data_IF_633426197604
#
_entry.id   IF_633426197604
#
_cell.length_a   1.000
_cell.length_b   1.000
_cell.length_c   1.000
_cell.angle_alpha   90.00
_cell.angle_beta   90.00
_cell.angle_gamma   90.00
#
_symmetry.space_group_name_H-M   'P 1'
#
loop_
_entity.id
_entity.type
_entity.pdbx_description
1 polymer ?
2 branched ?
3 branched ?
4 non-polymer ?
5 non-polymer ?
6 water ?
#
# COMPACT_ATOMS: atom_id res chain seq x y z
N UNK A 21 27.63 -8.26 -17.94
CA UNK A 21 26.37 -7.86 -18.64
C UNK A 21 25.17 -8.77 -18.31
N UNK A 22 24.53 -8.45 -17.21
CA UNK A 22 23.28 -9.10 -16.86
C UNK A 22 22.20 -8.70 -17.85
N UNK A 23 21.16 -9.51 -17.88
CA UNK A 23 20.00 -9.29 -18.69
C UNK A 23 18.73 -9.39 -17.91
N UNK A 24 17.75 -8.67 -18.41
CA UNK A 24 16.37 -8.75 -17.90
C UNK A 24 15.46 -8.67 -19.09
N UNK A 25 14.28 -9.25 -18.94
CA UNK A 25 13.23 -9.12 -19.94
C UNK A 25 11.98 -8.61 -19.29
N UNK A 26 11.36 -7.60 -19.90
CA UNK A 26 10.04 -7.10 -19.53
C UNK A 26 9.08 -7.64 -20.58
N UNK A 27 8.03 -8.34 -20.14
CA UNK A 27 7.03 -8.93 -21.06
C UNK A 27 5.73 -8.17 -20.94
N UNK A 28 5.52 -7.22 -21.83
CA UNK A 28 4.35 -6.36 -21.80
C UNK A 28 3.06 -7.11 -22.06
N UNK A 29 3.12 -8.34 -22.61
CA UNK A 29 1.95 -9.16 -22.83
C UNK A 29 1.51 -9.99 -21.65
N UNK A 30 2.31 -10.04 -20.61
CA UNK A 30 1.98 -10.85 -19.43
C UNK A 30 1.52 -9.92 -18.31
N UNK A 31 0.24 -9.53 -18.40
CA UNK A 31 -0.32 -8.57 -17.45
C UNK A 31 -0.61 -9.25 -16.14
N UNK A 32 -0.28 -8.56 -15.07
CA UNK A 32 -0.47 -8.99 -13.70
C UNK A 32 -1.53 -8.10 -13.08
N UNK A 33 -1.30 -7.57 -11.88
CA UNK A 33 -2.33 -6.79 -11.21
C UNK A 33 -2.41 -5.37 -11.68
N UNK A 34 -3.62 -4.82 -11.70
CA UNK A 34 -3.82 -3.41 -11.95
C UNK A 34 -3.48 -2.60 -10.70
N UNK A 35 -2.65 -1.57 -10.84
CA UNK A 35 -2.24 -0.74 -9.70
C UNK A 35 -3.35 0.17 -9.28
N UNK A 36 -3.66 0.14 -7.98
CA UNK A 36 -4.62 1.04 -7.40
C UNK A 36 -3.91 2.30 -6.85
N UNK A 37 -2.72 2.14 -6.24
CA UNK A 37 -1.96 3.30 -5.83
C UNK A 37 -1.09 3.08 -4.62
N UNK A 38 -0.64 4.20 -4.08
CA UNK A 38 0.37 4.23 -3.02
C UNK A 38 0.02 5.38 -2.08
N UNK A 39 0.29 5.24 -0.79
CA UNK A 39 0.10 6.38 0.10
C UNK A 39 0.41 6.06 1.53
N UNK A 40 -0.37 6.63 2.44
CA UNK A 40 -0.08 6.49 3.86
C UNK A 40 -1.25 6.92 4.70
N UNK A 41 -1.01 6.89 6.00
CA UNK A 41 -2.01 7.14 7.04
C UNK A 41 -2.01 8.60 7.51
N UNK A 42 -3.21 9.14 7.72
CA UNK A 42 -3.42 10.35 8.53
C UNK A 42 -4.17 9.96 9.77
N UNK A 43 -3.79 10.45 10.95
CA UNK A 43 -4.53 10.16 12.17
C UNK A 43 -4.55 11.43 13.06
N UNK A 44 -5.52 12.31 12.81
CA UNK A 44 -5.54 13.61 13.47
C UNK A 44 -6.07 13.60 14.89
N UNK A 45 -6.40 12.42 15.42
CA UNK A 45 -6.73 12.25 16.83
C UNK A 45 -5.50 11.84 17.61
N UNK A 46 -4.77 10.84 17.14
CA UNK A 46 -3.57 10.39 17.84
C UNK A 46 -2.36 11.31 17.71
N UNK A 47 -2.20 11.90 16.51
CA UNK A 47 -1.10 12.80 16.23
C UNK A 47 -1.68 14.06 15.59
N UNK A 48 -0.84 14.99 15.22
CA UNK A 48 -1.36 16.18 14.54
C UNK A 48 -1.79 15.84 13.12
N UNK A 49 -2.86 16.48 12.67
CA UNK A 49 -3.27 16.38 11.30
C UNK A 49 -2.17 16.89 10.35
N UNK A 50 -2.17 16.41 9.11
CA UNK A 50 -1.39 17.11 8.08
C UNK A 50 -1.84 18.56 8.00
N UNK A 51 -0.87 19.46 7.84
CA UNK A 51 -1.14 20.88 7.57
C UNK A 51 -1.60 21.04 6.13
N UNK A 52 -2.14 22.22 5.78
CA UNK A 52 -2.46 22.46 4.36
C UNK A 52 -1.32 22.14 3.39
N UNK A 53 -0.14 22.61 3.73
CA UNK A 53 1.02 22.40 2.92
C UNK A 53 1.41 20.93 2.81
N UNK A 54 1.29 20.22 3.93
CA UNK A 54 1.64 18.80 3.96
C UNK A 54 0.64 17.97 3.15
N UNK A 55 -0.62 18.38 3.12
CA UNK A 55 -1.59 17.70 2.25
C UNK A 55 -1.13 17.77 0.80
N UNK A 56 -0.68 18.94 0.37
CA UNK A 56 -0.20 19.11 -1.00
C UNK A 56 1.10 18.32 -1.23
N UNK A 57 2.02 18.36 -0.29
CA UNK A 57 3.27 17.59 -0.42
C UNK A 57 2.97 16.09 -0.59
N UNK A 58 1.97 15.62 0.16
CA UNK A 58 1.66 14.18 0.12
C UNK A 58 0.94 13.78 -1.17
N UNK A 59 -0.09 14.52 -1.55
CA UNK A 59 -1.03 14.05 -2.59
C UNK A 59 -0.89 14.77 -3.93
N UNK A 60 -0.18 15.89 -3.99
CA UNK A 60 0.18 16.47 -5.26
C UNK A 60 1.23 15.61 -5.93
N UNK A 61 1.36 15.76 -7.26
CA UNK A 61 2.42 15.05 -7.98
C UNK A 61 3.30 16.03 -8.74
N UNK A 62 3.44 17.25 -8.24
CA UNK A 62 4.44 18.17 -8.77
C UNK A 62 5.81 17.98 -8.18
N UNK A 63 6.69 18.87 -8.58
CA UNK A 63 8.03 18.93 -8.03
C UNK A 63 7.99 19.03 -6.53
N UNK A 64 8.75 18.14 -5.87
CA UNK A 64 8.86 18.14 -4.42
C UNK A 64 7.62 17.60 -3.73
N UNK A 65 6.80 16.88 -4.46
CA UNK A 65 5.58 16.27 -3.92
C UNK A 65 5.63 14.76 -4.16
N UNK A 66 5.02 14.01 -3.24
CA UNK A 66 5.15 12.56 -3.21
C UNK A 66 4.31 11.84 -4.24
N UNK A 67 3.23 12.45 -4.71
CA UNK A 67 2.38 11.79 -5.67
C UNK A 67 1.54 10.66 -5.12
N UNK A 68 1.27 10.65 -3.84
CA UNK A 68 0.43 9.63 -3.27
C UNK A 68 -0.98 9.72 -3.85
N UNK A 69 -1.58 8.53 -3.98
CA UNK A 69 -2.91 8.36 -4.58
C UNK A 69 -3.85 7.60 -3.68
N UNK A 70 -3.42 7.23 -2.46
CA UNK A 70 -4.30 6.59 -1.49
C UNK A 70 -4.05 7.26 -0.14
N UNK A 71 -5.14 7.69 0.51
CA UNK A 71 -5.11 8.11 1.89
C UNK A 71 -5.81 7.06 2.71
N UNK A 72 -5.20 6.61 3.80
CA UNK A 72 -5.88 5.81 4.80
C UNK A 72 -6.17 6.69 6.02
N UNK A 73 -7.39 6.51 6.55
CA UNK A 73 -7.83 7.19 7.76
C UNK A 73 -8.44 6.17 8.71
N UNK A 74 -8.68 6.59 9.96
CA UNK A 74 -9.35 5.77 10.92
C UNK A 74 -10.78 6.17 11.08
N UNK A 75 -11.60 5.20 11.51
CA UNK A 75 -13.00 5.40 11.90
C UNK A 75 -13.06 5.51 13.40
N UNK A 76 -13.18 6.73 13.94
CA UNK A 76 -13.17 6.82 15.37
C UNK A 76 -14.40 6.15 15.98
N UNK A 77 -14.18 5.56 17.16
CA UNK A 77 -15.27 4.99 17.94
C UNK A 77 -16.21 6.06 18.44
N UNK A 78 -15.73 7.32 18.54
CA UNK A 78 -16.55 8.46 18.99
C UNK A 78 -16.85 9.33 17.80
N UNK A 79 -18.12 9.37 17.39
CA UNK A 79 -18.50 10.14 16.22
C UNK A 79 -18.23 11.64 16.34
N UNK A 80 -18.06 12.14 17.56
CA UNK A 80 -17.69 13.54 17.74
C UNK A 80 -16.28 13.87 17.25
N UNK A 81 -15.50 12.84 16.97
CA UNK A 81 -14.19 13.02 16.35
C UNK A 81 -14.15 12.97 14.84
N UNK A 82 -15.22 12.54 14.21
CA UNK A 82 -15.20 12.29 12.77
C UNK A 82 -14.89 13.55 11.95
N UNK A 83 -15.36 14.71 12.41
CA UNK A 83 -15.06 15.96 11.71
C UNK A 83 -13.57 16.24 11.52
N UNK A 84 -12.74 15.70 12.41
CA UNK A 84 -11.31 15.95 12.34
C UNK A 84 -10.67 15.37 11.09
N UNK A 85 -11.32 14.39 10.46
CA UNK A 85 -10.78 13.72 9.27
C UNK A 85 -11.00 14.47 7.98
N UNK A 86 -11.94 15.42 7.97
CA UNK A 86 -12.54 15.87 6.72
C UNK A 86 -11.57 16.70 5.87
N UNK A 87 -10.87 17.65 6.46
CA UNK A 87 -10.06 18.55 5.64
C UNK A 87 -8.98 17.78 4.85
N UNK A 88 -8.27 16.88 5.52
CA UNK A 88 -7.22 16.13 4.84
C UNK A 88 -7.81 15.17 3.81
N UNK A 89 -8.89 14.47 4.16
CA UNK A 89 -9.50 13.56 3.25
C UNK A 89 -10.03 14.27 1.99
N UNK A 90 -10.67 15.43 2.20
CA UNK A 90 -11.21 16.17 1.06
C UNK A 90 -10.08 16.66 0.17
N UNK A 91 -8.98 17.15 0.76
CA UNK A 91 -7.89 17.66 -0.05
C UNK A 91 -7.25 16.53 -0.86
N UNK A 92 -7.06 15.38 -0.22
CA UNK A 92 -6.52 14.23 -0.94
C UNK A 92 -7.36 13.90 -2.16
N UNK A 93 -8.69 13.87 -1.96
CA UNK A 93 -9.58 13.63 -3.10
C UNK A 93 -9.48 14.70 -4.16
N UNK A 94 -9.43 15.95 -3.76
CA UNK A 94 -9.23 17.01 -4.77
C UNK A 94 -7.99 16.83 -5.61
N UNK A 95 -6.94 16.31 -4.99
CA UNK A 95 -5.68 16.08 -5.66
C UNK A 95 -5.62 14.73 -6.38
N UNK A 96 -6.71 13.98 -6.37
CA UNK A 96 -6.86 12.77 -7.18
C UNK A 96 -6.76 11.48 -6.44
N UNK A 97 -6.69 11.49 -5.11
CA UNK A 97 -6.53 10.27 -4.34
C UNK A 97 -7.86 9.62 -4.10
N UNK A 98 -7.79 8.36 -3.69
CA UNK A 98 -8.89 7.65 -3.06
C UNK A 98 -8.64 7.49 -1.57
N UNK A 99 -9.71 7.26 -0.82
CA UNK A 99 -9.62 7.20 0.65
C UNK A 99 -10.22 5.90 1.15
N UNK A 100 -9.50 5.24 2.04
CA UNK A 100 -9.95 4.03 2.71
C UNK A 100 -9.90 4.24 4.21
N UNK A 101 -10.90 3.73 4.92
CA UNK A 101 -11.02 3.93 6.35
C UNK A 101 -11.03 2.65 7.14
N UNK A 102 -10.32 2.62 8.27
CA UNK A 102 -10.25 1.45 9.13
C UNK A 102 -10.60 1.80 10.54
N UNK A 103 -11.46 1.00 11.19
CA UNK A 103 -11.76 1.17 12.61
C UNK A 103 -10.74 0.41 13.47
N UNK A 104 -10.46 0.96 14.66
CA UNK A 104 -9.68 0.29 15.68
C UNK A 104 -10.58 -0.31 16.79
N UNK A 105 -11.59 0.44 17.19
CA UNK A 105 -12.55 -0.10 18.18
C UNK A 105 -13.97 0.30 17.74
N UNK A 106 -14.95 -0.54 18.04
CA UNK A 106 -16.34 -0.07 17.99
C UNK A 106 -16.62 0.92 19.11
N UNK A 107 -17.75 1.64 19.00
CA UNK A 107 -18.23 2.44 20.16
C UNK A 107 -18.31 1.57 21.40
N UNK A 108 -18.01 2.15 22.56
CA UNK A 108 -17.88 1.39 23.78
C UNK A 108 -19.13 0.66 24.18
N UNK A 109 -20.29 1.18 23.82
CA UNK A 109 -21.51 0.46 24.15
C UNK A 109 -21.72 -0.85 23.39
N UNK A 110 -20.89 -1.12 22.39
CA UNK A 110 -20.94 -2.36 21.61
C UNK A 110 -19.86 -3.37 22.00
N UNK A 111 -18.96 -2.97 22.87
CA UNK A 111 -17.78 -3.76 23.24
C UNK A 111 -18.06 -4.57 24.50
N UNK A 112 -17.44 -5.73 24.60
CA UNK A 112 -17.37 -6.44 25.87
C UNK A 112 -15.94 -6.89 26.07
N UNK A 113 -15.64 -7.24 27.30
CA UNK A 113 -14.31 -7.71 27.62
C UNK A 113 -14.27 -9.22 27.78
N UNK A 114 -13.09 -9.78 27.62
CA UNK A 114 -12.86 -11.19 27.75
C UNK A 114 -11.40 -11.41 28.09
N UNK A 115 -11.09 -12.63 28.49
CA UNK A 115 -9.72 -13.02 28.79
C UNK A 115 -9.20 -13.78 27.57
N UNK A 116 -8.04 -13.34 27.07
CA UNK A 116 -7.40 -13.92 25.87
C UNK A 116 -6.02 -14.41 26.24
N UNK A 117 -5.76 -15.71 26.11
CA UNK A 117 -4.51 -16.32 26.44
C UNK A 117 -3.98 -15.85 27.79
N UNK A 118 -4.93 -15.83 28.73
CA UNK A 118 -4.63 -15.46 30.10
C UNK A 118 -4.56 -13.99 30.41
N UNK A 119 -4.68 -13.14 29.40
CA UNK A 119 -4.62 -11.71 29.57
C UNK A 119 -6.06 -11.18 29.70
N UNK A 120 -6.41 -10.57 30.86
CA UNK A 120 -7.78 -10.13 31.05
C UNK A 120 -8.06 -8.78 30.40
N UNK A 121 -9.34 -8.42 30.42
CA UNK A 121 -9.81 -7.08 30.04
C UNK A 121 -9.55 -6.76 28.58
N UNK A 122 -9.50 -7.78 27.75
CA UNK A 122 -9.32 -7.60 26.31
C UNK A 122 -10.66 -7.30 25.67
N UNK A 123 -10.64 -6.53 24.59
CA UNK A 123 -11.88 -6.09 23.95
C UNK A 123 -12.26 -6.93 22.75
N UNK A 124 -13.56 -7.18 22.60
CA UNK A 124 -14.14 -7.72 21.37
C UNK A 124 -15.47 -7.04 21.13
N UNK A 125 -15.94 -7.11 19.90
CA UNK A 125 -17.30 -6.67 19.58
C UNK A 125 -18.29 -7.68 20.08
N UNK A 126 -19.27 -7.27 20.84
CA UNK A 126 -20.32 -8.18 21.28
C UNK A 126 -21.00 -8.80 20.09
N UNK A 127 -21.25 -10.12 20.13
CA UNK A 127 -21.89 -10.76 19.00
C UNK A 127 -23.28 -10.19 18.75
N UNK A 128 -23.99 -9.89 19.81
CA UNK A 128 -25.33 -9.35 19.67
C UNK A 128 -25.39 -7.91 19.13
N UNK A 129 -24.23 -7.30 18.92
CA UNK A 129 -24.11 -5.94 18.38
C UNK A 129 -23.53 -5.92 16.96
N UNK A 130 -23.43 -7.05 16.29
CA UNK A 130 -22.85 -7.03 14.93
C UNK A 130 -23.68 -6.11 14.02
N UNK A 131 -25.02 -6.17 14.12
CA UNK A 131 -25.86 -5.33 13.30
C UNK A 131 -25.70 -3.84 13.62
N UNK A 132 -25.51 -3.52 14.90
CA UNK A 132 -25.29 -2.16 15.32
C UNK A 132 -23.92 -1.65 14.84
N UNK A 133 -22.94 -2.55 14.79
CA UNK A 133 -21.64 -2.15 14.30
C UNK A 133 -21.68 -1.82 12.82
N UNK A 134 -22.41 -2.63 12.03
CA UNK A 134 -22.66 -2.23 10.64
C UNK A 134 -23.22 -0.82 10.56
N UNK A 135 -24.21 -0.51 11.38
CA UNK A 135 -24.81 0.81 11.34
C UNK A 135 -23.82 1.91 11.68
N UNK A 136 -22.95 1.65 12.66
CA UNK A 136 -21.87 2.60 12.96
C UNK A 136 -20.96 2.85 11.75
N UNK A 137 -20.55 1.78 11.09
CA UNK A 137 -19.73 1.96 9.90
C UNK A 137 -20.48 2.70 8.81
N UNK A 138 -21.76 2.37 8.60
CA UNK A 138 -22.55 3.04 7.59
C UNK A 138 -22.79 4.51 7.91
N UNK A 139 -22.90 4.81 9.20
CA UNK A 139 -23.04 6.21 9.62
C UNK A 139 -21.77 6.99 9.28
N UNK A 140 -20.61 6.37 9.47
CA UNK A 140 -19.34 7.00 9.12
C UNK A 140 -19.28 7.25 7.61
N UNK A 141 -19.63 6.23 6.84
CA UNK A 141 -19.66 6.36 5.37
C UNK A 141 -20.56 7.54 4.95
N UNK A 142 -21.75 7.61 5.55
CA UNK A 142 -22.70 8.66 5.19
C UNK A 142 -22.21 10.03 5.63
N UNK A 143 -21.58 10.10 6.81
CA UNK A 143 -21.04 11.38 7.27
C UNK A 143 -19.95 11.88 6.32
N UNK A 144 -19.03 11.00 5.98
CA UNK A 144 -17.99 11.39 5.07
C UNK A 144 -18.52 11.80 3.70
N UNK A 145 -19.51 11.07 3.19
CA UNK A 145 -20.12 11.40 1.90
C UNK A 145 -20.76 12.80 1.92
N UNK A 146 -21.45 13.10 3.03
CA UNK A 146 -22.03 14.41 3.20
C UNK A 146 -21.00 15.59 3.22
N UNK A 147 -19.75 15.19 3.55
CA UNK A 147 -18.60 16.16 3.53
C UNK A 147 -17.63 15.96 2.36
N UNK A 148 -18.13 15.50 1.23
CA UNK A 148 -17.33 15.45 0.02
C UNK A 148 -16.30 14.38 -0.03
N UNK A 149 -16.42 13.37 0.85
CA UNK A 149 -15.47 12.30 0.90
C UNK A 149 -16.25 10.99 0.65
N UNK A 150 -16.24 10.55 -0.60
CA UNK A 150 -16.82 9.28 -1.02
C UNK A 150 -15.76 8.20 -0.79
N UNK A 151 -15.87 7.48 0.31
CA UNK A 151 -14.88 6.48 0.66
C UNK A 151 -14.81 5.38 -0.38
N UNK A 152 -13.61 4.98 -0.74
CA UNK A 152 -13.43 3.86 -1.65
C UNK A 152 -13.75 2.56 -0.94
N UNK A 153 -13.39 2.48 0.34
CA UNK A 153 -13.60 1.23 1.07
C UNK A 153 -13.58 1.50 2.56
N UNK A 154 -14.16 0.58 3.32
CA UNK A 154 -14.12 0.62 4.77
C UNK A 154 -13.79 -0.80 5.26
N UNK A 155 -12.94 -0.86 6.29
CA UNK A 155 -12.50 -2.15 6.84
C UNK A 155 -13.34 -2.57 8.02
N UNK A 156 -13.39 -3.90 8.24
CA UNK A 156 -14.05 -4.44 9.43
C UNK A 156 -13.26 -4.09 10.71
N UNK A 157 -11.94 -4.16 10.64
CA UNK A 157 -11.06 -4.02 11.80
C UNK A 157 -9.61 -3.86 11.37
N UNK A 158 -8.92 -2.87 11.97
CA UNK A 158 -7.48 -2.83 11.87
C UNK A 158 -6.83 -3.89 12.73
N UNK A 159 -6.01 -4.77 12.17
CA UNK A 159 -5.22 -5.71 12.97
C UNK A 159 -6.04 -6.43 14.03
N UNK A 160 -7.05 -7.20 13.60
CA UNK A 160 -7.84 -8.01 14.52
C UNK A 160 -7.04 -9.05 15.32
N UNK A 161 -5.87 -9.39 14.79
CA UNK A 161 -4.98 -10.41 15.33
C UNK A 161 -3.77 -9.81 16.02
N UNK A 162 -3.79 -8.50 16.33
CA UNK A 162 -2.72 -7.88 17.11
C UNK A 162 -3.35 -6.76 17.95
N UNK A 163 -4.39 -7.10 18.69
CA UNK A 163 -5.30 -6.12 19.27
C UNK A 163 -5.13 -5.92 20.75
N UNK A 164 -3.90 -6.07 21.24
CA UNK A 164 -3.62 -5.77 22.64
C UNK A 164 -4.13 -4.40 23.05
N UNK A 165 -4.06 -3.43 22.16
CA UNK A 165 -4.46 -2.07 22.45
C UNK A 165 -5.76 -1.66 21.77
N UNK A 166 -6.48 -2.61 21.18
CA UNK A 166 -7.75 -2.31 20.52
C UNK A 166 -8.67 -3.52 20.55
N UNK A 167 -9.41 -3.82 19.48
CA UNK A 167 -10.44 -4.83 19.48
C UNK A 167 -10.01 -6.07 18.70
N UNK A 168 -10.02 -7.21 19.40
CA UNK A 168 -9.66 -8.52 18.82
C UNK A 168 -10.82 -9.13 18.08
N UNK A 169 -10.51 -9.79 16.96
CA UNK A 169 -11.44 -10.73 16.31
C UNK A 169 -10.69 -11.99 15.99
N UNK A 170 -11.22 -13.12 16.43
CA UNK A 170 -10.67 -14.39 16.02
C UNK A 170 -10.93 -14.57 14.51
N UNK A 171 -10.26 -15.53 13.89
CA UNK A 171 -10.59 -15.83 12.48
C UNK A 171 -12.07 -16.16 12.29
N UNK A 172 -12.65 -16.88 13.25
CA UNK A 172 -14.05 -17.28 13.14
C UNK A 172 -15.01 -16.13 13.36
N UNK A 173 -14.71 -15.21 14.28
CA UNK A 173 -15.53 -14.02 14.48
C UNK A 173 -15.53 -13.16 13.23
N UNK A 174 -14.32 -12.94 12.68
CA UNK A 174 -14.21 -12.22 11.43
C UNK A 174 -15.02 -12.90 10.32
N UNK A 175 -14.91 -14.24 10.22
CA UNK A 175 -15.66 -14.96 9.22
C UNK A 175 -17.16 -14.75 9.39
N UNK A 176 -17.65 -14.93 10.61
CA UNK A 176 -19.10 -14.81 10.83
C UNK A 176 -19.57 -13.42 10.49
N UNK A 177 -18.80 -12.38 10.85
CA UNK A 177 -19.18 -11.03 10.45
C UNK A 177 -19.21 -10.89 8.93
N UNK A 178 -18.17 -11.35 8.26
CA UNK A 178 -18.10 -11.23 6.82
C UNK A 178 -19.23 -11.99 6.12
N UNK A 179 -19.57 -13.16 6.67
CA UNK A 179 -20.61 -14.00 6.11
C UNK A 179 -22.00 -13.44 6.32
N UNK A 180 -22.27 -13.01 7.55
CA UNK A 180 -23.60 -12.73 8.01
C UNK A 180 -23.99 -11.27 8.00
N UNK A 181 -23.00 -10.37 8.08
CA UNK A 181 -23.26 -8.93 8.30
C UNK A 181 -22.62 -8.02 7.25
N UNK A 182 -21.47 -8.37 6.66
CA UNK A 182 -20.76 -7.39 5.84
C UNK A 182 -21.48 -6.98 4.59
N UNK A 183 -22.41 -7.79 4.10
CA UNK A 183 -23.22 -7.41 2.96
C UNK A 183 -24.07 -6.18 3.17
N UNK A 184 -24.29 -5.82 4.43
CA UNK A 184 -25.10 -4.66 4.81
C UNK A 184 -24.32 -3.33 4.79
N UNK A 185 -22.98 -3.40 4.64
CA UNK A 185 -22.16 -2.20 4.66
C UNK A 185 -22.30 -1.50 3.30
N UNK A 186 -22.54 -0.20 3.36
CA UNK A 186 -22.80 0.63 2.17
C UNK A 186 -21.51 1.18 1.53
N UNK A 187 -20.57 0.29 1.27
CA UNK A 187 -19.26 0.66 0.76
C UNK A 187 -18.57 -0.61 0.36
N UNK A 188 -17.46 -0.50 -0.35
CA UNK A 188 -16.61 -1.67 -0.50
C UNK A 188 -16.09 -2.08 0.87
N UNK A 189 -16.06 -3.40 1.08
CA UNK A 189 -15.62 -3.96 2.35
C UNK A 189 -14.21 -4.50 2.26
N UNK A 190 -13.37 -4.06 3.16
CA UNK A 190 -11.99 -4.50 3.27
C UNK A 190 -11.84 -5.39 4.51
N UNK A 191 -11.11 -6.50 4.35
CA UNK A 191 -10.85 -7.39 5.48
C UNK A 191 -9.69 -8.28 5.11
N UNK A 192 -9.00 -8.88 6.07
CA UNK A 192 -9.11 -8.69 7.51
C UNK A 192 -8.05 -7.80 8.11
N UNK A 193 -7.12 -7.26 7.30
CA UNK A 193 -6.02 -6.41 7.82
C UNK A 193 -5.22 -7.06 8.94
N UNK A 194 -4.82 -8.32 8.72
CA UNK A 194 -3.87 -8.94 9.64
C UNK A 194 -2.60 -8.16 9.74
N UNK A 195 -2.05 -8.07 10.96
CA UNK A 195 -0.83 -7.29 11.15
C UNK A 195 0.35 -7.77 10.34
N UNK A 196 0.38 -9.05 9.98
CA UNK A 196 1.53 -9.66 9.32
C UNK A 196 1.08 -10.50 8.11
N UNK A 197 -0.10 -10.21 7.57
CA UNK A 197 -0.59 -11.00 6.44
C UNK A 197 -0.67 -12.45 6.82
N UNK A 198 -1.18 -12.73 8.00
CA UNK A 198 -1.34 -14.12 8.47
C UNK A 198 -2.53 -14.72 7.77
N UNK A 199 -2.31 -15.83 7.07
CA UNK A 199 -3.35 -16.38 6.22
C UNK A 199 -4.48 -17.02 7.03
N UNK A 200 -4.22 -17.37 8.28
CA UNK A 200 -5.31 -17.90 9.09
C UNK A 200 -6.45 -16.91 9.27
N UNK A 201 -6.19 -15.60 9.14
CA UNK A 201 -7.25 -14.57 9.26
C UNK A 201 -8.07 -14.41 8.05
N UNK A 202 -7.52 -14.74 6.88
CA UNK A 202 -8.20 -14.51 5.62
C UNK A 202 -8.69 -15.79 4.96
N UNK A 203 -8.05 -16.94 5.21
CA UNK A 203 -8.47 -18.20 4.59
C UNK A 203 -9.98 -18.47 4.78
N UNK A 204 -10.54 -18.23 5.99
CA UNK A 204 -11.96 -18.55 6.12
C UNK A 204 -12.86 -17.77 5.18
N UNK A 205 -12.51 -16.49 5.00
CA UNK A 205 -13.31 -15.64 4.11
C UNK A 205 -13.26 -16.19 2.68
N UNK A 206 -12.04 -16.50 2.21
CA UNK A 206 -11.87 -16.97 0.84
C UNK A 206 -12.56 -18.31 0.59
N UNK A 207 -12.68 -19.12 1.63
CA UNK A 207 -13.29 -20.44 1.51
C UNK A 207 -14.81 -20.48 1.72
N UNK A 208 -15.41 -19.37 2.14
CA UNK A 208 -16.88 -19.35 2.32
C UNK A 208 -17.50 -18.52 1.26
N UNK A 209 -18.41 -19.08 0.45
CA UNK A 209 -18.90 -18.28 -0.68
C UNK A 209 -19.62 -17.00 -0.28
N UNK A 210 -20.39 -17.01 0.82
CA UNK A 210 -21.10 -15.79 1.22
C UNK A 210 -20.12 -14.73 1.71
N UNK A 211 -19.17 -15.14 2.55
CA UNK A 211 -18.19 -14.16 3.05
C UNK A 211 -17.35 -13.58 1.91
N UNK A 212 -16.96 -14.46 0.97
CA UNK A 212 -16.18 -14.01 -0.16
C UNK A 212 -16.98 -13.04 -1.00
N UNK A 213 -18.27 -13.32 -1.24
CA UNK A 213 -19.11 -12.42 -2.02
C UNK A 213 -19.21 -11.05 -1.37
N UNK A 214 -19.21 -11.00 -0.02
CA UNK A 214 -19.32 -9.73 0.71
C UNK A 214 -18.00 -8.99 0.78
N UNK A 215 -16.88 -9.67 0.57
CA UNK A 215 -15.57 -9.03 0.49
C UNK A 215 -15.41 -8.25 -0.79
N UNK A 216 -14.77 -7.10 -0.74
CA UNK A 216 -14.34 -6.41 -1.95
C UNK A 216 -12.85 -6.30 -2.05
N UNK A 217 -12.16 -6.10 -0.93
CA UNK A 217 -10.72 -5.87 -0.91
C UNK A 217 -10.14 -6.73 0.21
N UNK A 218 -9.20 -7.59 -0.16
CA UNK A 218 -8.36 -8.29 0.80
C UNK A 218 -7.27 -7.32 1.25
N UNK A 219 -7.35 -6.85 2.48
CA UNK A 219 -6.34 -5.96 3.04
C UNK A 219 -5.40 -6.70 3.97
N UNK A 220 -4.14 -6.32 3.97
CA UNK A 220 -3.11 -6.95 4.79
C UNK A 220 -2.10 -5.94 5.19
N UNK A 221 -1.50 -6.13 6.36
CA UNK A 221 -0.34 -5.35 6.79
C UNK A 221 0.91 -6.22 6.69
N UNK A 222 2.08 -5.58 6.75
CA UNK A 222 3.36 -6.22 6.40
C UNK A 222 4.36 -6.26 7.55
N UNK A 223 3.92 -6.05 8.79
CA UNK A 223 4.85 -5.99 9.91
C UNK A 223 5.47 -7.36 10.21
N UNK A 224 6.74 -7.52 9.89
CA UNK A 224 7.37 -8.80 10.00
C UNK A 224 7.07 -9.81 8.95
N UNK A 225 6.45 -9.39 7.83
CA UNK A 225 6.10 -10.31 6.75
C UNK A 225 7.31 -10.53 5.87
N UNK A 226 7.78 -11.76 5.84
CA UNK A 226 8.93 -12.12 5.00
C UNK A 226 8.48 -12.35 3.57
N UNK A 227 9.44 -12.34 2.65
CA UNK A 227 9.10 -12.51 1.26
C UNK A 227 8.45 -13.82 0.97
N UNK A 228 8.84 -14.88 1.66
CA UNK A 228 8.19 -16.15 1.43
C UNK A 228 6.72 -16.20 1.83
N UNK A 229 6.31 -15.25 2.66
CA UNK A 229 4.90 -15.14 3.09
C UNK A 229 4.12 -14.10 2.30
N UNK A 230 4.70 -13.55 1.23
CA UNK A 230 3.99 -12.60 0.41
C UNK A 230 3.09 -13.22 -0.67
N UNK A 231 3.47 -14.35 -1.29
CA UNK A 231 2.52 -15.02 -2.19
C UNK A 231 1.32 -15.55 -1.39
N UNK A 232 0.21 -15.73 -2.06
CA UNK A 232 -1.00 -16.24 -1.38
C UNK A 232 -1.78 -17.11 -2.37
N UNK A 233 -1.42 -18.40 -2.46
CA UNK A 233 -2.07 -19.25 -3.43
C UNK A 233 -3.60 -19.30 -3.34
N UNK A 234 -4.14 -19.30 -2.14
CA UNK A 234 -5.61 -19.37 -2.02
C UNK A 234 -6.24 -18.13 -2.63
N UNK A 235 -5.62 -16.96 -2.44
CA UNK A 235 -6.15 -15.76 -3.06
C UNK A 235 -6.04 -15.81 -4.57
N UNK A 236 -4.94 -16.37 -5.07
CA UNK A 236 -4.85 -16.55 -6.52
C UNK A 236 -5.97 -17.47 -7.05
N UNK A 237 -6.35 -18.46 -6.26
CA UNK A 237 -7.40 -19.45 -6.61
C UNK A 237 -8.81 -18.82 -6.52
N UNK A 238 -9.09 -18.13 -5.42
CA UNK A 238 -10.46 -17.74 -5.05
C UNK A 238 -10.81 -16.29 -5.26
N UNK A 239 -9.79 -15.44 -5.43
CA UNK A 239 -9.95 -13.99 -5.35
C UNK A 239 -10.33 -13.24 -6.60
N UNK A 240 -10.83 -13.91 -7.62
CA UNK A 240 -11.27 -13.19 -8.82
C UNK A 240 -12.28 -12.05 -8.47
N UNK A 241 -12.03 -10.85 -9.00
CA UNK A 241 -12.90 -9.74 -8.78
C UNK A 241 -12.71 -9.04 -7.44
N UNK A 242 -11.72 -9.48 -6.68
CA UNK A 242 -11.37 -8.85 -5.40
C UNK A 242 -10.06 -8.13 -5.55
N UNK A 243 -9.91 -6.98 -4.90
CA UNK A 243 -8.64 -6.29 -4.88
C UNK A 243 -7.78 -6.78 -3.74
N UNK A 244 -6.48 -6.47 -3.84
CA UNK A 244 -5.48 -6.92 -2.86
C UNK A 244 -4.65 -5.70 -2.48
N UNK A 245 -4.75 -5.27 -1.23
CA UNK A 245 -4.10 -4.03 -0.77
C UNK A 245 -3.25 -4.29 0.46
N UNK A 246 -2.06 -3.69 0.47
CA UNK A 246 -1.16 -3.72 1.61
C UNK A 246 -1.36 -2.36 2.30
N UNK A 247 -2.14 -2.38 3.40
CA UNK A 247 -2.70 -1.16 3.96
C UNK A 247 -1.93 -0.53 5.12
N UNK A 248 -0.86 -1.16 5.60
CA UNK A 248 0.00 -0.50 6.58
C UNK A 248 1.32 -1.22 6.72
N UNK A 249 2.40 -0.43 6.81
CA UNK A 249 3.68 -0.88 7.25
C UNK A 249 4.55 0.31 7.53
N UNK A 250 5.63 0.09 8.27
CA UNK A 250 6.85 0.91 8.18
C UNK A 250 7.99 -0.08 8.13
N UNK A 251 9.05 0.32 7.43
CA UNK A 251 10.23 -0.55 7.29
C UNK A 251 11.46 0.33 7.14
N UNK A 252 12.61 -0.16 7.57
CA UNK A 252 12.83 -1.39 8.27
C UNK A 252 12.68 -1.25 9.79
N UNK A 253 12.39 -0.06 10.27
CA UNK A 253 12.19 0.17 11.72
C UNK A 253 11.38 1.46 11.86
N UNK A 254 11.04 1.77 13.11
CA UNK A 254 10.42 3.05 13.46
C UNK A 254 11.35 3.83 14.38
N UNK A 255 12.67 3.72 14.15
CA UNK A 255 13.62 4.41 14.99
C UNK A 255 13.41 5.91 14.84
N UNK A 256 13.50 6.61 15.97
CA UNK A 256 13.41 8.07 15.97
C UNK A 256 14.40 8.72 15.00
N UNK A 257 13.94 9.65 14.17
CA UNK A 257 14.84 10.46 13.33
C UNK A 257 15.67 9.62 12.40
N UNK A 258 15.05 8.54 11.89
CA UNK A 258 15.75 7.59 11.01
C UNK A 258 15.44 7.74 9.54
N UNK A 259 14.51 8.61 9.16
CA UNK A 259 13.98 8.60 7.79
C UNK A 259 14.96 8.94 6.70
N UNK A 260 16.08 9.61 7.02
CA UNK A 260 17.10 9.91 6.05
C UNK A 260 18.27 8.94 6.09
N UNK A 261 18.25 7.95 6.97
CA UNK A 261 19.40 7.00 7.10
C UNK A 261 19.60 6.22 5.81
N UNK A 262 20.85 6.15 5.39
CA UNK A 262 21.22 5.51 4.16
C UNK A 262 22.37 4.53 4.46
N UNK A 263 22.36 3.29 3.92
CA UNK A 263 21.47 2.80 2.87
C UNK A 263 20.22 2.12 3.44
N UNK A 264 19.92 2.26 4.72
CA UNK A 264 18.74 1.64 5.33
C UNK A 264 17.46 1.95 4.55
N UNK A 265 17.38 3.19 4.03
CA UNK A 265 16.14 3.59 3.34
C UNK A 265 15.85 2.71 2.13
N UNK A 266 16.89 2.10 1.51
CA UNK A 266 16.65 1.20 0.38
C UNK A 266 15.72 0.06 0.74
N UNK A 267 15.61 -0.30 2.02
CA UNK A 267 14.69 -1.33 2.43
C UNK A 267 13.24 -0.97 2.11
N UNK A 268 12.91 0.33 2.08
CA UNK A 268 11.56 0.76 1.71
C UNK A 268 11.29 0.37 0.26
N UNK A 269 12.19 0.77 -0.63
CA UNK A 269 12.01 0.39 -2.02
C UNK A 269 11.93 -1.11 -2.18
N UNK A 270 12.81 -1.85 -1.50
CA UNK A 270 12.79 -3.29 -1.66
C UNK A 270 11.47 -3.88 -1.17
N UNK A 271 10.94 -3.37 -0.05
CA UNK A 271 9.69 -3.90 0.46
C UNK A 271 8.55 -3.65 -0.55
N UNK A 272 8.57 -2.47 -1.17
CA UNK A 272 7.55 -2.14 -2.19
C UNK A 272 7.67 -3.04 -3.42
N UNK A 273 8.91 -3.21 -3.90
CA UNK A 273 9.17 -4.16 -4.95
C UNK A 273 8.62 -5.53 -4.60
N UNK A 274 8.93 -5.98 -3.38
CA UNK A 274 8.44 -7.30 -2.96
C UNK A 274 6.93 -7.37 -2.89
N UNK A 275 6.29 -6.33 -2.36
CA UNK A 275 4.82 -6.31 -2.32
C UNK A 275 4.26 -6.46 -3.72
N UNK A 276 4.80 -5.70 -4.66
CA UNK A 276 4.30 -5.70 -6.02
C UNK A 276 4.53 -7.02 -6.78
N UNK A 277 5.77 -7.52 -6.71
CA UNK A 277 6.20 -8.62 -7.54
C UNK A 277 6.01 -9.98 -6.87
N UNK A 278 6.25 -10.07 -5.58
CA UNK A 278 6.09 -11.32 -4.83
C UNK A 278 4.69 -11.42 -4.28
N UNK A 279 4.07 -10.32 -3.90
CA UNK A 279 2.75 -10.37 -3.34
C UNK A 279 1.61 -10.03 -4.29
N UNK A 280 1.91 -9.51 -5.49
CA UNK A 280 0.90 -9.08 -6.44
C UNK A 280 -0.04 -8.01 -5.88
N UNK A 281 0.46 -7.21 -4.92
CA UNK A 281 -0.39 -6.20 -4.30
C UNK A 281 -0.67 -5.04 -5.24
N UNK A 282 -1.91 -4.54 -5.17
CA UNK A 282 -2.36 -3.43 -5.97
C UNK A 282 -2.18 -2.10 -5.30
N UNK A 283 -2.00 -2.07 -3.98
CA UNK A 283 -1.84 -0.86 -3.22
C UNK A 283 -0.76 -1.11 -2.18
N UNK A 284 -0.02 -0.05 -1.86
CA UNK A 284 0.99 -0.07 -0.79
C UNK A 284 0.86 1.19 0.00
N UNK A 285 0.46 1.07 1.26
CA UNK A 285 0.15 2.20 2.14
C UNK A 285 1.01 2.13 3.40
N UNK A 286 1.80 3.17 3.58
CA UNK A 286 2.61 3.35 4.77
C UNK A 286 1.69 3.63 5.99
N UNK A 287 2.29 3.56 7.17
CA UNK A 287 1.73 4.12 8.40
C UNK A 287 1.78 5.66 8.31
N UNK A 288 1.98 6.37 9.42
CA UNK A 288 1.85 7.84 9.38
C UNK A 288 2.65 8.43 8.28
N UNK A 289 2.01 9.26 7.47
CA UNK A 289 2.71 9.98 6.39
C UNK A 289 3.81 10.87 6.94
N UNK A 290 3.48 11.66 7.97
CA UNK A 290 4.43 12.61 8.56
C UNK A 290 4.89 12.05 9.89
N UNK A 291 6.15 11.68 9.98
CA UNK A 291 6.71 11.10 11.19
C UNK A 291 8.22 11.07 10.99
N UNK A 292 8.99 10.97 12.08
CA UNK A 292 10.44 11.08 11.95
C UNK A 292 11.10 9.87 11.29
N UNK A 293 10.33 8.78 11.14
CA UNK A 293 10.72 7.57 10.42
C UNK A 293 9.89 7.33 9.17
N UNK A 294 9.10 8.32 8.77
CA UNK A 294 8.16 8.17 7.65
C UNK A 294 8.59 8.85 6.40
N UNK A 295 7.71 8.85 5.37
CA UNK A 295 8.07 9.41 4.07
C UNK A 295 8.16 10.93 4.09
N UNK A 296 7.44 11.59 5.00
CA UNK A 296 7.54 13.03 5.19
C UNK A 296 8.06 13.28 6.60
N UNK A 297 9.11 14.10 6.69
CA UNK A 297 9.69 14.45 7.96
C UNK A 297 8.82 15.44 8.69
N UNK A 298 9.10 15.61 9.99
CA UNK A 298 8.34 16.57 10.78
C UNK A 298 8.46 18.01 10.28
N UNK A 299 9.52 18.33 9.56
CA UNK A 299 9.66 19.67 8.97
C UNK A 299 8.90 19.83 7.65
N UNK A 300 8.15 18.80 7.23
CA UNK A 300 7.35 18.86 6.03
C UNK A 300 8.08 18.52 4.75
N UNK A 301 9.36 18.19 4.83
CA UNK A 301 10.12 17.82 3.66
C UNK A 301 10.07 16.31 3.44
N UNK A 302 10.40 15.88 2.22
CA UNK A 302 10.41 14.46 1.89
C UNK A 302 11.70 13.84 2.41
N UNK A 303 11.58 12.72 3.10
CA UNK A 303 12.76 11.98 3.60
C UNK A 303 13.33 11.06 2.54
N UNK A 304 14.50 10.46 2.81
CA UNK A 304 14.98 9.42 1.92
C UNK A 304 13.98 8.28 1.79
N UNK A 305 13.35 7.86 2.90
CA UNK A 305 12.32 6.84 2.80
C UNK A 305 11.15 7.29 1.91
N UNK A 306 10.81 8.57 1.98
CA UNK A 306 9.79 9.10 1.07
C UNK A 306 10.19 9.12 -0.37
N UNK A 307 11.45 9.43 -0.68
CA UNK A 307 11.86 9.34 -2.07
C UNK A 307 11.82 7.92 -2.58
N UNK A 308 12.12 6.94 -1.72
CA UNK A 308 11.96 5.54 -2.10
C UNK A 308 10.53 5.28 -2.55
N UNK A 309 9.56 5.74 -1.75
CA UNK A 309 8.18 5.58 -2.14
C UNK A 309 7.85 6.29 -3.45
N UNK A 310 8.39 7.49 -3.59
CA UNK A 310 8.09 8.34 -4.74
C UNK A 310 8.55 7.72 -6.06
N UNK A 311 9.63 6.91 -6.01
CA UNK A 311 10.09 6.21 -7.22
C UNK A 311 8.97 5.37 -7.82
N UNK A 312 8.08 4.87 -6.99
CA UNK A 312 6.87 4.18 -7.42
C UNK A 312 5.69 5.17 -7.57
N UNK A 313 5.38 5.91 -6.51
CA UNK A 313 4.13 6.66 -6.50
C UNK A 313 4.03 7.76 -7.54
N UNK A 314 5.14 8.45 -7.82
CA UNK A 314 5.07 9.55 -8.78
C UNK A 314 4.90 9.09 -10.20
N UNK A 315 5.24 7.83 -10.48
CA UNK A 315 5.40 7.32 -11.85
C UNK A 315 4.47 6.19 -12.21
N UNK A 316 4.24 5.28 -11.28
CA UNK A 316 3.35 4.15 -11.50
C UNK A 316 1.97 4.61 -11.03
N UNK A 317 1.20 5.18 -11.95
CA UNK A 317 -0.05 5.84 -11.59
C UNK A 317 -1.20 4.84 -11.54
N UNK A 318 -2.26 5.18 -10.81
CA UNK A 318 -3.42 4.29 -10.76
C UNK A 318 -3.92 3.91 -12.14
N UNK A 319 -4.21 2.62 -12.33
CA UNK A 319 -4.65 2.10 -13.61
C UNK A 319 -3.58 1.52 -14.47
N UNK A 320 -2.32 1.82 -14.19
CA UNK A 320 -1.20 1.09 -14.84
C UNK A 320 -1.31 -0.36 -14.39
N UNK A 321 -0.79 -1.27 -15.20
CA UNK A 321 -0.85 -2.70 -14.91
C UNK A 321 0.56 -3.23 -14.77
N UNK A 322 0.85 -3.92 -13.68
CA UNK A 322 2.14 -4.58 -13.57
C UNK A 322 2.24 -5.64 -14.66
N UNK A 323 3.44 -5.82 -15.19
CA UNK A 323 3.69 -6.90 -16.14
C UNK A 323 4.82 -7.77 -15.66
N UNK A 324 4.87 -9.00 -16.16
CA UNK A 324 5.95 -9.88 -15.82
C UNK A 324 7.28 -9.31 -16.30
N UNK A 325 8.28 -9.39 -15.44
CA UNK A 325 9.62 -8.93 -15.76
C UNK A 325 10.59 -9.63 -14.88
N UNK A 326 11.80 -9.84 -15.37
CA UNK A 326 12.83 -10.49 -14.59
C UNK A 326 13.03 -9.74 -13.29
N UNK A 327 12.74 -10.39 -12.18
CA UNK A 327 12.61 -9.64 -10.93
C UNK A 327 13.92 -9.31 -10.27
N UNK A 328 14.93 -10.16 -10.51
CA UNK A 328 16.19 -10.04 -9.77
C UNK A 328 17.29 -10.44 -10.75
N UNK A 329 17.61 -9.56 -11.70
CA UNK A 329 18.43 -10.00 -12.85
C UNK A 329 19.89 -10.25 -12.53
N UNK A 330 20.39 -9.68 -11.46
CA UNK A 330 21.72 -9.98 -10.96
C UNK A 330 21.72 -9.73 -9.45
N UNK A 331 22.68 -10.27 -8.73
CA UNK A 331 22.67 -10.15 -7.28
C UNK A 331 22.54 -8.68 -6.88
N UNK A 332 21.64 -8.43 -5.92
CA UNK A 332 21.39 -7.10 -5.34
C UNK A 332 20.67 -6.14 -6.25
N UNK A 333 20.15 -6.61 -7.40
CA UNK A 333 19.38 -5.75 -8.31
C UNK A 333 17.98 -6.30 -8.45
N UNK A 334 17.00 -5.41 -8.29
CA UNK A 334 15.58 -5.78 -8.31
C UNK A 334 14.86 -4.89 -9.31
N UNK A 335 14.02 -5.50 -10.13
CA UNK A 335 13.32 -4.80 -11.20
C UNK A 335 11.83 -5.15 -11.16
N UNK A 336 11.02 -4.10 -11.27
CA UNK A 336 9.57 -4.24 -11.53
C UNK A 336 9.22 -3.36 -12.71
N UNK A 337 8.14 -3.73 -13.39
CA UNK A 337 7.67 -2.97 -14.54
C UNK A 337 6.18 -2.93 -14.60
N UNK A 338 5.66 -1.75 -14.96
CA UNK A 338 4.22 -1.54 -15.13
C UNK A 338 3.99 -0.84 -16.47
N UNK A 339 2.85 -1.14 -17.05
CA UNK A 339 2.45 -0.66 -18.37
C UNK A 339 1.28 0.29 -18.26
N UNK A 340 1.34 1.39 -19.01
CA UNK A 340 0.21 2.26 -19.20
C UNK A 340 -0.50 1.79 -20.46
N UNK A 341 -1.70 1.23 -20.28
CA UNK A 341 -2.40 0.70 -21.45
C UNK A 341 -2.97 1.73 -22.39
N UNK A 342 -2.90 3.00 -22.03
CA UNK A 342 -3.34 4.06 -22.96
C UNK A 342 -2.44 4.08 -24.20
N UNK A 343 -1.15 3.91 -23.99
CA UNK A 343 -0.15 4.01 -25.08
C UNK A 343 0.94 2.93 -25.06
N UNK A 344 0.77 1.93 -24.23
CA UNK A 344 1.74 0.87 -24.02
C UNK A 344 3.11 1.31 -23.57
N UNK A 345 3.18 2.48 -22.95
CA UNK A 345 4.43 2.90 -22.39
C UNK A 345 4.66 2.09 -21.12
N UNK A 346 5.92 2.13 -20.67
CA UNK A 346 6.44 1.32 -19.61
C UNK A 346 7.09 2.17 -18.52
N UNK A 347 6.88 1.83 -17.26
CA UNK A 347 7.61 2.41 -16.14
C UNK A 347 8.35 1.26 -15.47
N UNK A 348 9.66 1.36 -15.39
CA UNK A 348 10.47 0.30 -14.75
C UNK A 348 11.15 0.92 -13.51
N UNK A 349 11.05 0.26 -12.37
CA UNK A 349 11.69 0.73 -11.17
C UNK A 349 12.78 -0.29 -10.84
N UNK A 350 14.03 0.17 -10.77
CA UNK A 350 15.17 -0.71 -10.62
C UNK A 350 16.00 -0.29 -9.39
N UNK A 351 16.12 -1.22 -8.46
CA UNK A 351 16.85 -0.97 -7.21
C UNK A 351 18.21 -1.64 -7.35
N UNK A 352 19.29 -0.92 -7.07
CA UNK A 352 20.59 -1.50 -6.97
C UNK A 352 21.09 -1.35 -5.54
N UNK A 353 21.01 -2.45 -4.78
CA UNK A 353 21.50 -2.45 -3.41
C UNK A 353 22.99 -2.71 -3.32
N UNK A 354 23.66 -2.99 -4.45
CA UNK A 354 25.09 -3.26 -4.42
C UNK A 354 25.88 -2.01 -4.15
N UNK A 355 27.05 -2.21 -3.55
CA UNK A 355 28.06 -1.18 -3.41
C UNK A 355 28.88 -0.95 -4.66
N UNK A 356 28.61 -1.68 -5.74
CA UNK A 356 29.19 -1.38 -7.05
C UNK A 356 28.12 -1.10 -8.07
N UNK A 357 28.52 -0.36 -9.10
CA UNK A 357 27.64 -0.11 -10.25
C UNK A 357 27.34 -1.39 -10.98
N UNK A 358 26.18 -1.45 -11.62
CA UNK A 358 25.72 -2.61 -12.36
C UNK A 358 25.20 -2.18 -13.72
N UNK A 359 25.59 -2.88 -14.79
CA UNK A 359 25.05 -2.63 -16.12
C UNK A 359 24.15 -3.78 -16.52
N UNK A 360 22.94 -3.47 -16.95
CA UNK A 360 21.97 -4.49 -17.33
C UNK A 360 21.42 -4.19 -18.71
N UNK A 361 21.29 -5.22 -19.53
CA UNK A 361 20.56 -5.09 -20.80
C UNK A 361 19.12 -5.48 -20.57
N UNK A 362 18.22 -4.49 -20.63
CA UNK A 362 16.80 -4.74 -20.41
C UNK A 362 16.12 -4.87 -21.78
N UNK A 363 15.68 -6.06 -22.08
CA UNK A 363 14.94 -6.36 -23.29
C UNK A 363 13.46 -6.14 -23.08
N UNK A 364 12.83 -5.42 -24.00
CA UNK A 364 11.38 -5.15 -23.92
C UNK A 364 10.81 -5.53 -25.29
N UNK A 365 10.70 -6.85 -25.56
CA UNK A 365 10.34 -7.29 -26.88
C UNK A 365 8.99 -6.71 -27.29
N UNK A 366 8.88 -6.32 -28.57
CA UNK A 366 7.62 -5.86 -29.08
C UNK A 366 7.24 -4.44 -28.75
N UNK A 367 8.04 -3.72 -27.99
CA UNK A 367 7.70 -2.32 -27.70
C UNK A 367 8.05 -1.40 -28.88
N UNK A 368 7.25 -0.33 -29.05
CA UNK A 368 7.65 0.72 -30.00
C UNK A 368 8.39 1.84 -29.26
N UNK A 369 8.52 1.74 -27.92
CA UNK A 369 9.29 2.75 -27.20
C UNK A 369 10.76 2.64 -27.59
N UNK A 370 11.44 3.78 -27.78
CA UNK A 370 12.87 3.79 -28.08
C UNK A 370 13.71 4.67 -27.17
N UNK A 371 13.09 5.37 -26.22
CA UNK A 371 13.82 6.23 -25.32
C UNK A 371 13.19 6.21 -23.97
N UNK A 372 14.02 6.09 -22.93
CA UNK A 372 13.61 6.24 -21.55
C UNK A 372 14.28 7.42 -20.90
N UNK A 373 13.51 8.19 -20.20
CA UNK A 373 14.04 9.13 -19.23
C UNK A 373 14.28 8.40 -17.93
N UNK A 374 15.16 8.97 -17.11
CA UNK A 374 15.46 8.31 -15.83
C UNK A 374 15.69 9.29 -14.71
N UNK A 375 15.21 8.89 -13.54
CA UNK A 375 15.34 9.64 -12.34
C UNK A 375 15.99 8.76 -11.30
N UNK A 376 16.97 9.30 -10.56
CA UNK A 376 17.84 8.47 -9.72
C UNK A 376 17.95 9.06 -8.33
N UNK A 377 17.77 8.21 -7.31
CA UNK A 377 18.01 8.56 -5.93
C UNK A 377 19.15 7.72 -5.39
N UNK A 378 20.06 8.37 -4.69
CA UNK A 378 21.16 7.74 -3.98
C UNK A 378 21.27 8.37 -2.60
N UNK A 379 22.35 8.07 -1.88
CA UNK A 379 22.52 8.76 -0.63
C UNK A 379 22.78 10.25 -0.75
N UNK A 380 23.12 10.72 -1.96
CA UNK A 380 23.51 12.12 -2.13
C UNK A 380 22.66 12.93 -3.09
N UNK A 381 21.61 12.34 -3.68
CA UNK A 381 20.71 13.08 -4.56
C UNK A 381 19.35 12.40 -4.53
N UNK A 382 18.32 13.19 -4.80
CA UNK A 382 16.94 12.74 -4.75
C UNK A 382 16.24 12.95 -6.07
N UNK A 383 15.78 11.87 -6.70
CA UNK A 383 15.02 11.96 -7.94
C UNK A 383 15.71 12.82 -8.99
N UNK A 384 17.01 12.68 -9.07
CA UNK A 384 17.76 13.46 -10.01
C UNK A 384 17.57 12.95 -11.44
N UNK A 385 17.19 13.86 -12.36
CA UNK A 385 17.05 13.46 -13.75
C UNK A 385 18.44 13.29 -14.36
N UNK A 386 18.70 12.11 -14.86
CA UNK A 386 19.99 11.76 -15.46
C UNK A 386 19.82 11.56 -16.96
N UNK A 387 20.89 11.19 -17.65
CA UNK A 387 20.83 11.15 -19.10
C UNK A 387 19.83 10.11 -19.60
N UNK A 388 19.19 10.44 -20.70
CA UNK A 388 18.23 9.52 -21.33
C UNK A 388 18.93 8.20 -21.79
N UNK A 389 18.15 7.14 -21.83
CA UNK A 389 18.52 5.82 -22.35
C UNK A 389 17.92 5.73 -23.74
N UNK A 390 18.79 5.52 -24.72
CA UNK A 390 18.34 5.23 -26.09
C UNK A 390 18.46 3.77 -26.38
N UNK A 391 17.35 3.18 -26.79
CA UNK A 391 17.28 1.75 -27.06
C UNK A 391 18.05 1.43 -28.33
N UNK A 392 18.63 0.23 -28.36
CA UNK A 392 19.12 -0.38 -29.61
C UNK A 392 18.10 -1.47 -29.92
N UNK A 393 17.27 -1.20 -30.91
CA UNK A 393 16.10 -2.04 -31.11
C UNK A 393 15.20 -2.00 -29.88
N UNK A 394 14.89 -3.17 -29.37
CA UNK A 394 14.03 -3.28 -28.19
C UNK A 394 14.84 -3.52 -26.90
N UNK A 395 16.15 -3.30 -26.95
CA UNK A 395 17.01 -3.45 -25.77
C UNK A 395 17.52 -2.11 -25.24
N UNK A 396 17.31 -1.90 -23.94
CA UNK A 396 17.69 -0.70 -23.23
C UNK A 396 18.82 -1.08 -22.29
N UNK A 397 20.04 -0.62 -22.59
CA UNK A 397 21.19 -0.88 -21.73
C UNK A 397 21.30 0.22 -20.69
N UNK A 398 21.15 -0.15 -19.41
CA UNK A 398 21.07 0.81 -18.31
C UNK A 398 22.28 0.55 -17.35
N UNK A 399 22.76 1.60 -16.73
CA UNK A 399 23.81 1.49 -15.74
C UNK A 399 23.28 2.08 -14.47
N UNK A 400 23.36 1.29 -13.40
CA UNK A 400 22.80 1.65 -12.12
C UNK A 400 23.95 1.99 -11.20
N UNK A 401 23.96 3.20 -10.67
CA UNK A 401 24.92 3.63 -9.68
C UNK A 401 24.82 2.73 -8.46
N UNK A 402 25.90 2.62 -7.65
CA UNK A 402 25.80 1.87 -6.42
C UNK A 402 24.71 2.44 -5.52
N UNK A 403 24.05 1.55 -4.84
CA UNK A 403 23.11 1.95 -3.76
C UNK A 403 22.14 3.02 -4.22
N UNK A 404 21.30 2.64 -5.17
CA UNK A 404 20.47 3.59 -5.89
C UNK A 404 19.11 2.99 -6.21
N UNK A 405 18.16 3.86 -6.47
CA UNK A 405 16.92 3.48 -7.14
C UNK A 405 16.81 4.36 -8.35
N UNK A 406 16.39 3.73 -9.45
CA UNK A 406 16.17 4.45 -10.71
C UNK A 406 14.74 4.12 -11.18
N UNK A 407 14.01 5.16 -11.58
CA UNK A 407 12.77 4.93 -12.31
C UNK A 407 12.99 5.39 -13.74
N UNK A 408 12.69 4.47 -14.67
CA UNK A 408 12.75 4.68 -16.09
C UNK A 408 11.33 4.91 -16.59
N UNK A 409 11.13 5.97 -17.38
CA UNK A 409 9.80 6.35 -17.90
C UNK A 409 9.86 6.82 -19.35
#
# INVERSE_FOLDING_TARGET
MGSSHHHHHHSSGLVPRGSHMASATINLSAEKQVIRGFGGMNHPVWISDLTPQQRDTAFGNGEGQLGFTILRIHVDENRNNWSKEVATARRAIELGAIVSASPWNPPSNMVETFTRNGVPNQKRLRYDKYGDYVQHLNDFVAYMKSNGVDLYAISVQNEPDYAHEWTWWTPQEMLRFMRDYAGQINCRVMAPESFQYLKNMSDPILNDPQALANLDILGAHFYGTTVNNMPYPLFEQKGAGKELWMTAVYVPNSDSNSADRWPEALEVAHNMHNALVEGNFQAYVWWYIRRSYGPMKEDGTISKRGYMMAHYSKFVRPGYVRVDATKNPTYNVYLSACKNKKDNSVVAVVINKSTEAKTINISVPGTSIRKWERYVTTGSKNLRKESDINASGTTFQVTLEPQSVTTFV
#
